data_IF_243269434431
#
_entry.id   IF_243269434431
#
_cell.length_a   1.000
_cell.length_b   1.000
_cell.length_c   1.000
_cell.angle_alpha   90.00
_cell.angle_beta   90.00
_cell.angle_gamma   90.00
#
_symmetry.space_group_name_H-M   'P 1'
#
loop_
_entity.id
_entity.type
_entity.pdbx_description
1 polymer ?
#
# COMPACT_ATOMS: atom_id res chain seq x y z
N UNK A 1 -5.96 -5.86 0.84
CA UNK A 1 -5.10 -5.53 -0.42
C UNK A 1 -5.99 -4.15 -1.03
N UNK A 2 -6.21 -3.90 -1.93
CA UNK A 2 -6.66 -2.65 -2.93
C UNK A 2 -6.23 -1.03 -2.56
N UNK A 3 -6.79 -0.26 -1.58
CA UNK A 3 -6.68 1.05 -1.32
C UNK A 3 -6.68 0.94 -0.01
N UNK A 4 -5.75 2.05 0.93
CA UNK A 4 -6.26 2.19 2.20
C UNK A 4 -6.89 2.63 2.66
N UNK A 5 -7.77 3.88 1.71
CA UNK A 5 -8.76 4.96 1.92
C UNK A 5 -10.36 4.28 2.08
N UNK A 6 -10.30 2.53 1.68
CA UNK A 6 -11.21 2.15 1.67
C UNK A 6 -11.76 1.33 2.60
N UNK A 7 -10.89 1.41 3.73
CA UNK A 7 -10.89 0.86 5.04
C UNK A 7 -10.67 1.87 6.27
N UNK A 8 -12.04 1.83 6.85
CA UNK A 8 -12.36 2.63 8.28
C UNK A 8 -11.49 2.20 8.93
N UNK A 9 -10.11 2.45 9.27
CA UNK A 9 -9.09 2.28 10.05
C UNK A 9 -9.52 2.23 11.60
N UNK A 10 -10.39 3.22 12.28
CA UNK A 10 -10.64 3.41 13.48
C UNK A 10 -12.00 2.34 13.28
N UNK A 11 -12.62 1.83 12.70
CA UNK A 11 -13.86 1.31 12.49
C UNK A 11 -13.51 -0.09 12.80
N UNK A 12 -12.43 -0.78 11.89
CA UNK A 12 -11.58 -1.94 11.83
C UNK A 12 -10.66 -2.10 13.53
N UNK A 13 -10.12 -1.48 14.38
CA UNK A 13 -9.44 -1.02 15.43
C UNK A 13 -10.27 -1.53 16.36
N UNK A 14 -11.87 -0.91 16.37
CA UNK A 14 -12.89 -1.31 17.58
C UNK A 14 -13.19 -2.49 16.83
N UNK A 15 -13.44 -3.39 15.66
CA UNK A 15 -13.67 -3.81 15.67
C UNK A 15 -12.88 -5.49 15.89
N UNK A 16 -11.11 -5.06 15.83
CA UNK A 16 -10.43 -6.11 16.62
C UNK A 16 -10.59 -6.28 18.21
N UNK A 17 -11.20 -4.85 18.54
CA UNK A 17 -11.11 -5.35 20.29
C UNK A 17 -11.99 -5.90 20.54
N UNK A 18 -13.26 -5.75 19.56
CA UNK A 18 -14.57 -6.87 20.13
C UNK A 18 -14.55 -7.77 20.25
N UNK A 19 -13.91 -8.52 19.32
CA UNK A 19 -13.30 -9.76 18.61
C UNK A 19 -14.07 -10.16 17.84
N UNK A 20 -14.18 -9.22 16.98
CA UNK A 20 -15.38 -9.73 15.83
C UNK A 20 -14.38 -10.40 14.34
N UNK A 21 -12.80 -10.54 14.71
CA UNK A 21 -12.46 -11.19 13.62
C UNK A 21 -11.31 -11.89 14.13
N UNK A 22 -11.01 -13.47 13.51
CA UNK A 22 -10.43 -14.17 13.97
C UNK A 22 -8.73 -13.81 13.63
N UNK A 23 -8.77 -12.95 12.63
CA UNK A 23 -7.28 -12.28 12.10
C UNK A 23 -7.45 -11.21 11.06
N UNK A 24 -6.73 -10.31 10.78
CA UNK A 24 -6.47 -9.78 10.50
C UNK A 24 -5.54 -9.10 9.87
N UNK A 25 -5.46 -9.27 8.17
CA UNK A 25 -4.26 -9.04 7.22
C UNK A 25 -4.70 -7.59 6.56
N UNK A 26 -3.10 -6.77 6.24
CA UNK A 26 -3.72 -5.34 5.66
C UNK A 26 -1.96 -5.33 4.86
N UNK A 27 -2.45 -5.02 3.50
CA UNK A 27 -1.71 -4.58 2.59
C UNK A 27 -1.51 -3.21 2.58
N UNK A 28 -2.70 -2.52 2.64
CA UNK A 28 -2.47 -0.91 2.43
C UNK A 28 -4.01 -0.63 3.74
N UNK A 29 -3.24 0.62 4.08
CA UNK A 29 -4.36 1.47 5.10
C UNK A 29 -4.08 2.68 4.85
N UNK A 30 -5.18 3.59 5.82
CA UNK A 30 -5.00 5.01 5.48
C UNK A 30 -3.76 5.72 5.37
N UNK A 31 -2.88 5.69 6.43
CA UNK A 31 -1.66 6.45 7.01
C UNK A 31 -0.81 5.70 6.06
N UNK A 32 -0.71 5.56 5.05
CA UNK A 32 0.74 4.43 4.29
C UNK A 32 1.59 5.87 3.33
N UNK A 33 0.46 6.83 3.18
CA UNK A 33 1.25 7.29 1.75
C UNK A 33 2.67 8.67 3.04
N UNK A 34 1.93 8.57 4.30
CA UNK A 34 3.06 9.23 5.13
C UNK A 34 4.13 8.43 5.76
N UNK A 35 3.65 7.25 5.62
CA UNK A 35 4.87 6.06 6.17
C UNK A 35 5.58 5.85 5.45
N UNK A 36 5.21 5.32 3.91
CA UNK A 36 6.00 4.77 3.09
C UNK A 36 7.00 5.54 2.37
N UNK A 37 6.78 6.95 2.03
CA UNK A 37 7.60 7.86 1.66
C UNK A 37 8.84 8.46 2.27
N UNK A 38 8.58 8.79 3.84
CA UNK A 38 9.21 9.95 4.20
C UNK A 38 10.13 8.87 5.36
N UNK A 39 11.29 9.08 5.37
CA UNK A 39 12.27 8.19 5.98
C UNK A 39 12.24 8.24 8.18
N UNK A 40 11.48 7.63 8.43
CA UNK A 40 10.73 7.99 10.16
C UNK A 40 11.54 7.43 10.83
N UNK A 41 12.75 6.45 10.29
CA UNK A 41 12.87 5.60 11.36
C UNK A 41 13.53 5.73 12.64
N UNK A 42 13.44 7.18 12.78
CA UNK A 42 13.94 7.81 14.29
C UNK A 42 13.11 8.26 14.99
N UNK A 43 11.33 8.26 13.95
CA UNK A 43 9.99 9.11 15.05
C UNK A 43 9.32 7.43 15.95
N UNK A 44 9.54 8.01 17.08
CA UNK A 44 8.74 7.18 17.72
C UNK A 44 7.30 7.17 17.36
N UNK A 45 6.50 5.93 16.92
CA UNK A 45 5.00 5.89 16.26
C UNK A 45 4.09 5.76 17.59
N UNK A 46 4.24 6.58 18.89
CA UNK A 46 3.47 6.16 19.73
C UNK A 46 2.01 6.91 19.48
N UNK A 47 1.63 7.30 18.75
CA UNK A 47 -0.07 7.97 18.51
C UNK A 47 -0.24 7.24 17.69
N UNK A 48 0.17 7.26 16.47
CA UNK A 48 -0.44 6.63 15.14
C UNK A 48 -1.30 5.73 15.18
N UNK A 49 -2.44 5.45 14.29
CA UNK A 49 -3.31 4.43 14.46
C UNK A 49 -2.73 3.44 13.84
N UNK A 50 -1.32 3.26 12.91
CA UNK A 50 -0.65 1.80 12.78
C UNK A 50 0.29 1.31 13.32
N UNK A 51 0.54 2.10 14.88
CA UNK A 51 0.90 1.53 15.89
C UNK A 51 0.33 1.14 16.60
N UNK A 52 -1.12 0.88 17.09
CA UNK A 52 -2.55 0.76 17.38
C UNK A 52 -2.66 -0.71 16.79
N UNK A 53 -2.50 -0.57 15.27
CA UNK A 53 -2.94 -1.71 14.28
C UNK A 53 -1.91 -2.91 14.68
N UNK A 54 -0.77 -2.41 14.93
CA UNK A 54 0.92 -3.66 14.87
C UNK A 54 0.89 -3.89 16.29
N UNK A 55 0.23 -3.57 17.49
CA UNK A 55 0.24 -4.02 18.88
C UNK A 55 -0.90 -4.64 18.88
N UNK A 56 -1.75 -5.74 17.61
CA UNK A 56 -2.63 -6.65 18.17
C UNK A 56 -1.96 -7.69 17.74
N UNK A 57 -1.92 -9.15 18.76
CA UNK A 57 -1.35 -10.55 18.02
C UNK A 57 -1.94 -10.40 16.92
N UNK A 58 -3.36 -10.39 16.61
CA UNK A 58 -3.84 -11.57 15.75
C UNK A 58 -4.14 -10.18 14.32
N UNK A 59 -3.37 -9.32 13.95
CA UNK A 59 -2.56 -8.48 12.99
C UNK A 59 -1.42 -8.00 12.04
N UNK A 60 -1.90 -8.61 10.83
CA UNK A 60 -0.29 -8.81 10.42
C UNK A 60 -0.42 -7.24 9.51
N UNK A 61 0.50 -6.45 8.98
CA UNK A 61 0.54 -5.45 8.41
C UNK A 61 1.47 -5.32 7.35
N UNK A 62 1.56 -5.72 5.92
CA UNK A 62 2.50 -5.05 5.33
C UNK A 62 2.76 -4.23 4.76
N UNK A 63 3.54 -3.48 3.72
CA UNK A 63 4.26 -2.16 3.26
C UNK A 63 3.56 -1.89 1.59
N UNK A 64 2.85 -2.51 1.55
CA UNK A 64 1.88 -2.58 0.38
C UNK A 64 2.60 -3.23 -1.05
N UNK A 65 3.10 -4.08 -0.61
CA UNK A 65 3.76 -5.12 -1.22
C UNK A 65 2.94 -5.87 -2.66
N UNK A 66 1.57 -6.29 -2.45
CA UNK A 66 1.10 -7.29 -3.10
C UNK A 66 1.40 -7.60 -4.43
N UNK A 67 2.03 -6.40 -4.73
CA UNK A 67 2.60 -6.15 -6.41
C UNK A 67 4.02 -6.65 -6.38
N UNK A 68 4.48 -7.55 -5.23
CA UNK A 68 5.82 -7.93 -5.41
C UNK A 68 5.84 -9.36 -5.76
N UNK A 69 5.63 -10.17 -6.99
CA UNK A 69 5.97 -11.06 -7.20
C UNK A 69 6.59 -11.11 -8.68
N UNK A 70 7.20 -11.90 -9.25
CA UNK A 70 8.12 -11.91 -10.64
C UNK A 70 7.51 -11.64 -11.87
N UNK A 71 5.90 -12.13 -12.05
CA UNK A 71 5.39 -11.70 -13.00
C UNK A 71 4.84 -9.98 -13.28
N UNK A 72 4.40 -9.83 -11.73
CA UNK A 72 4.20 -8.34 -11.78
C UNK A 72 5.12 -7.49 -12.23
N UNK A 73 6.71 -7.83 -11.56
CA UNK A 73 7.87 -6.80 -12.37
C UNK A 73 8.40 -6.69 -13.47
N UNK A 74 8.18 -8.22 -13.75
CA UNK A 74 8.44 -8.40 -15.39
C UNK A 74 7.36 -7.33 -16.48
N UNK A 75 6.16 -7.11 -15.87
CA UNK A 75 5.16 -6.50 -16.52
C UNK A 75 5.29 -5.33 -16.52
N UNK A 76 5.47 -4.48 -15.17
CA UNK A 76 5.97 -3.62 -15.23
C UNK A 76 7.11 -2.92 -15.70
N UNK A 77 8.03 -3.38 -15.70
CA UNK A 77 8.82 -3.07 -16.29
C UNK A 77 9.54 -2.98 -17.49
N UNK A 78 8.58 -4.07 -17.95
CA UNK A 78 8.33 -4.49 -19.79
C UNK A 78 7.78 -2.75 -20.21
N UNK A 79 6.16 -2.69 -19.64
CA UNK A 79 5.44 -1.32 -20.09
C UNK A 79 6.18 -0.17 -19.71
N UNK A 80 7.23 -0.40 -18.82
CA UNK A 80 7.36 1.48 -18.29
C UNK A 80 8.32 0.95 -19.48
N UNK A 81 8.90 -0.13 -19.90
CA UNK A 81 10.20 0.04 -21.31
C UNK A 81 9.77 0.68 -22.70
N UNK A 82 8.60 0.11 -22.82
CA UNK A 82 7.45 0.36 -24.09
C UNK A 82 6.91 1.74 -23.75
N UNK A 83 6.64 2.21 -23.03
CA UNK A 83 6.20 3.35 -22.59
C UNK A 83 7.20 5.09 -23.01
N UNK A 84 8.42 4.60 -22.50
CA UNK A 84 9.76 5.30 -22.89
C UNK A 84 10.32 5.46 -24.38
N UNK A 85 10.16 3.87 -25.12
CA UNK A 85 10.56 4.02 -26.20
C UNK A 85 9.43 4.79 -27.55
N UNK A 86 8.20 4.69 -27.00
CA UNK A 86 6.73 5.03 -27.55
C UNK A 86 6.73 6.51 -27.04
N UNK A 87 7.32 6.89 -26.21
CA UNK A 87 7.71 8.66 -25.55
C UNK A 87 8.82 9.59 -26.66
N UNK A 88 9.62 8.39 -26.73
CA UNK A 88 11.01 8.90 -27.73
C UNK A 88 10.40 9.32 -29.18
N UNK A 89 9.92 8.16 -29.62
CA UNK A 89 9.79 8.28 -30.82
C UNK A 89 7.86 9.00 -31.53
N UNK A 90 7.38 9.59 -30.28
CA UNK A 90 6.39 10.74 -30.28
C UNK A 90 5.04 9.81 -30.98
N UNK A 91 5.07 8.55 -30.45
CA UNK A 91 3.86 7.45 -30.40
C UNK A 91 3.45 7.07 -29.31
N UNK A 92 3.48 8.00 -28.23
CA UNK A 92 2.74 8.02 -27.08
C UNK A 92 1.16 7.43 -27.30
N UNK A 93 0.62 5.87 -26.21
CA UNK A 93 -0.93 5.49 -26.54
C UNK A 93 -1.22 6.87 -25.42
N UNK A 94 -2.49 7.56 -25.79
CA UNK A 94 -3.13 8.38 -25.12
C UNK A 94 -3.91 7.56 -23.66
N UNK A 95 -4.18 6.25 -23.94
CA UNK A 95 -4.28 5.17 -22.47
C UNK A 95 -3.59 5.29 -21.76
N UNK A 96 -2.35 5.61 -21.61
CA UNK A 96 -1.22 5.54 -20.95
C UNK A 96 -0.49 7.19 -20.22
N UNK A 97 -1.04 7.92 -20.59
CA UNK A 97 -1.36 9.05 -20.24
C UNK A 97 -1.58 9.40 -19.19
N UNK A 98 -0.76 10.03 -17.85
CA UNK A 98 -1.79 9.99 -16.36
C UNK A 98 -1.93 11.70 -15.88
N UNK A 99 -1.78 12.56 -17.08
CA UNK A 99 -2.05 14.11 -17.09
C UNK A 99 -2.52 14.82 -18.73
#
# INVERSE_FOLDING_TARGET
TSRGALVATNDLIEGIREKKFFGVGLDVYEEEGSNVFENREDEVLQHSTTARLLSFPNVIVTSHQGFLTEEALEAISLTTFENAVAFERGNVDKNNVVC
#
